data_IF_567806269919
#
_entry.id   IF_567806269919
#
_cell.length_a   1.000
_cell.length_b   1.000
_cell.length_c   1.000
_cell.angle_alpha   90.00
_cell.angle_beta   90.00
_cell.angle_gamma   90.00
#
_symmetry.space_group_name_H-M   'P 1'
#
loop_
_entity.id
_entity.type
_entity.pdbx_description
1 polymer ?
#
# COMPACT_ATOMS: atom_id res chain seq x y z
N UNK A 1 30.55 -57.41 -43.47
CA UNK A 1 30.64 -58.80 -43.15
C UNK A 1 31.53 -58.70 -41.53
N UNK A 2 30.65 -59.16 -40.63
CA UNK A 2 31.80 -59.19 -39.55
C UNK A 2 32.05 -58.03 -38.76
N UNK A 3 32.00 -57.53 -37.21
CA UNK A 3 31.41 -58.32 -36.13
C UNK A 3 31.53 -57.22 -34.33
N UNK A 4 30.12 -57.10 -34.41
CA UNK A 4 29.68 -57.56 -32.86
C UNK A 4 31.05 -57.83 -31.88
N UNK A 5 31.15 -56.60 -30.57
CA UNK A 5 30.98 -56.72 -29.81
C UNK A 5 30.35 -55.91 -28.72
N UNK A 6 28.83 -56.50 -28.17
CA UNK A 6 27.85 -56.69 -27.08
C UNK A 6 28.75 -56.16 -25.60
N UNK A 7 28.22 -55.45 -24.59
CA UNK A 7 28.15 -55.28 -23.51
C UNK A 7 26.80 -54.84 -22.47
N UNK A 8 25.61 -55.63 -22.31
CA UNK A 8 24.76 -55.75 -21.72
C UNK A 8 25.26 -55.27 -20.19
N UNK A 9 24.64 -54.25 -19.20
CA UNK A 9 24.04 -54.91 -17.80
C UNK A 9 23.44 -52.69 -17.93
N UNK A 10 22.11 -53.65 -17.02
CA UNK A 10 20.95 -53.68 -17.09
C UNK A 10 19.54 -52.47 -17.23
N UNK A 11 18.50 -52.34 -17.93
CA UNK A 11 17.14 -51.90 -17.69
C UNK A 11 16.82 -51.91 -16.56
N UNK A 12 16.19 -50.90 -15.47
CA UNK A 12 15.92 -51.37 -14.53
C UNK A 12 14.61 -49.52 -14.35
N UNK A 13 13.27 -49.41 -14.56
CA UNK A 13 12.53 -48.50 -14.55
C UNK A 13 12.35 -48.29 -13.71
N UNK A 14 12.24 -47.41 -12.73
CA UNK A 14 10.96 -46.22 -12.32
C UNK A 14 11.59 -45.51 -11.54
N UNK A 15 10.44 -44.20 -11.69
CA UNK A 15 10.43 -43.28 -11.29
C UNK A 15 11.18 -42.38 -10.34
N UNK A 16 11.06 -40.82 -10.53
CA UNK A 16 11.09 -39.67 -9.69
C UNK A 16 11.82 -38.36 -10.59
N UNK A 17 10.47 -37.77 -10.13
CA UNK A 17 11.13 -36.36 -10.76
C UNK A 17 11.76 -35.40 -8.94
N UNK A 18 12.23 -34.47 -9.06
CA UNK A 18 12.14 -33.64 -7.84
C UNK A 18 13.59 -33.65 -6.91
N UNK A 19 14.59 -33.13 -7.04
CA UNK A 19 14.62 -31.99 -6.45
C UNK A 19 16.49 -30.98 -7.16
N UNK A 20 16.30 -30.14 -7.49
CA UNK A 20 17.59 -28.92 -7.47
C UNK A 20 17.08 -28.39 -5.88
N UNK A 21 17.99 -28.61 -4.66
CA UNK A 21 17.83 -27.89 -4.09
C UNK A 21 18.35 -26.09 -4.26
N UNK A 22 17.25 -25.01 -3.90
CA UNK A 22 17.38 -23.76 -3.69
C UNK A 22 18.65 -23.56 -2.44
N UNK A 23 19.67 -22.52 -2.71
CA UNK A 23 20.21 -22.21 -1.87
C UNK A 23 19.92 -21.15 -1.17
N UNK A 24 19.51 -21.47 0.37
CA UNK A 24 18.57 -19.96 0.93
C UNK A 24 19.56 -19.00 1.55
N UNK A 25 19.28 -17.92 1.06
CA UNK A 25 19.71 -16.64 1.38
C UNK A 25 20.01 -16.72 3.12
N UNK A 26 21.43 -16.47 3.44
CA UNK A 26 22.21 -16.66 3.97
C UNK A 26 22.18 -15.03 4.80
N UNK A 27 20.41 -14.85 5.70
CA UNK A 27 20.26 -13.94 6.34
C UNK A 27 19.97 -14.76 7.93
N UNK A 28 20.74 -14.34 8.66
CA UNK A 28 21.27 -15.04 9.79
C UNK A 28 19.51 -14.75 10.80
N UNK A 29 18.95 -15.60 11.10
CA UNK A 29 17.30 -15.57 11.72
C UNK A 29 17.64 -14.64 13.18
N UNK A 30 18.50 -14.39 13.51
CA UNK A 30 18.72 -14.07 15.28
C UNK A 30 18.65 -12.18 14.69
N UNK A 31 18.88 -12.20 13.38
CA UNK A 31 18.69 -10.63 12.92
C UNK A 31 17.42 -9.97 12.73
N UNK A 32 16.91 -11.01 12.23
CA UNK A 32 15.14 -11.34 11.76
C UNK A 32 14.22 -10.92 13.06
N UNK A 33 14.78 -11.93 14.03
CA UNK A 33 13.55 -11.59 15.23
C UNK A 33 13.51 -10.98 16.20
N UNK A 34 15.22 -10.15 16.35
CA UNK A 34 15.71 -8.69 16.71
C UNK A 34 15.28 -7.20 16.46
N UNK A 35 14.85 -7.23 15.07
CA UNK A 35 14.75 -6.26 14.07
C UNK A 35 13.20 -5.98 14.43
N UNK A 36 12.02 -6.56 14.21
CA UNK A 36 10.86 -6.71 14.61
C UNK A 36 10.45 -5.87 16.09
N UNK A 37 11.12 -6.25 17.81
CA UNK A 37 10.77 -5.58 18.49
C UNK A 37 11.55 -4.52 19.03
N UNK A 38 12.31 -3.81 18.17
CA UNK A 38 13.04 -2.74 18.34
C UNK A 38 12.38 -1.35 17.08
N UNK A 39 11.96 -1.60 15.98
CA UNK A 39 11.13 -0.60 15.20
C UNK A 39 10.42 0.79 15.86
N UNK A 40 10.90 1.57 15.33
CA UNK A 40 10.48 3.05 16.20
C UNK A 40 8.95 3.03 15.86
N UNK A 41 8.41 3.16 17.37
CA UNK A 41 7.54 3.53 18.21
C UNK A 41 6.54 4.72 16.45
N UNK A 42 7.14 5.42 16.09
CA UNK A 42 6.59 6.02 15.12
C UNK A 42 7.66 6.43 13.75
N UNK A 43 7.17 5.09 12.74
CA UNK A 43 7.91 5.42 12.04
C UNK A 43 7.16 5.85 10.44
N UNK A 44 8.43 6.41 9.45
CA UNK A 44 7.64 7.21 8.39
C UNK A 44 9.09 7.23 7.94
N UNK A 45 8.88 6.84 6.06
CA UNK A 45 9.93 6.80 5.13
C UNK A 45 9.16 7.72 4.32
N UNK A 46 10.45 8.60 3.78
CA UNK A 46 10.18 9.60 3.21
C UNK A 46 11.15 9.26 1.56
N UNK A 47 10.34 9.39 0.72
CA UNK A 47 10.45 9.70 -0.98
C UNK A 47 10.09 10.24 -1.95
N UNK A 48 11.47 10.88 -3.01
CA UNK A 48 11.26 12.20 -3.95
C UNK A 48 11.32 11.16 -5.23
N UNK A 49 10.33 11.97 -5.94
CA UNK A 49 10.09 10.95 -7.04
C UNK A 49 11.30 12.19 -8.78
N UNK A 50 11.18 11.31 -9.58
CA UNK A 50 11.95 12.19 -10.59
C UNK A 50 13.30 12.75 -10.98
N UNK A 51 13.88 12.59 -9.79
CA UNK A 51 15.39 13.08 -9.81
C UNK A 51 15.38 14.66 -10.19
N UNK A 52 14.95 15.22 -9.36
CA UNK A 52 14.68 16.90 -9.52
C UNK A 52 16.12 17.76 -9.01
N UNK A 53 16.32 18.86 -9.77
CA UNK A 53 17.62 19.55 -9.44
C UNK A 53 17.56 20.09 -8.06
N UNK A 54 16.05 20.15 -7.18
CA UNK A 54 16.02 20.87 -6.07
C UNK A 54 16.18 19.76 -5.32
N UNK A 55 16.23 18.31 -5.78
CA UNK A 55 15.88 17.34 -3.89
C UNK A 55 17.62 17.67 -3.74
N UNK A 56 18.69 17.80 -4.58
CA UNK A 56 19.41 18.08 -4.03
C UNK A 56 20.12 19.84 -3.36
N UNK A 57 19.81 20.56 -4.03
CA UNK A 57 19.64 22.21 -3.61
C UNK A 57 19.18 22.35 -2.55
N UNK A 58 17.57 21.70 -1.97
CA UNK A 58 16.61 22.62 -1.70
C UNK A 58 15.98 21.07 -0.30
N UNK A 59 16.13 19.81 -1.18
CA UNK A 59 15.28 19.06 -0.11
C UNK A 59 16.74 18.57 0.56
N UNK A 60 17.97 17.87 0.14
CA UNK A 60 18.48 17.23 1.09
C UNK A 60 19.38 18.40 2.09
N UNK A 61 19.59 19.30 2.17
CA UNK A 61 19.76 20.42 3.12
C UNK A 61 18.53 20.73 4.56
N UNK A 62 17.52 20.48 4.04
CA UNK A 62 16.80 21.02 5.07
C UNK A 62 16.46 19.06 5.89
N UNK A 63 16.65 17.96 4.60
CA UNK A 63 16.47 16.40 5.62
C UNK A 63 17.54 16.43 6.45
N UNK A 64 19.06 17.00 6.10
CA UNK A 64 20.20 16.93 7.03
C UNK A 64 20.06 17.79 8.21
N UNK A 65 19.11 18.96 8.05
CA UNK A 65 19.24 19.51 9.35
C UNK A 65 17.97 19.25 10.47
N UNK A 66 17.39 17.81 10.10
CA UNK A 66 16.35 17.44 11.17
C UNK A 66 17.20 16.20 11.12
N UNK A 67 18.11 15.42 10.75
CA UNK A 67 18.41 14.32 10.92
C UNK A 67 17.78 13.36 10.30
N UNK A 68 17.30 13.08 9.20
CA UNK A 68 16.33 12.84 8.16
C UNK A 68 16.70 11.74 7.10
N UNK A 69 16.26 10.63 7.29
CA UNK A 69 16.85 9.81 5.66
C UNK A 69 15.37 9.99 4.88
N UNK A 70 16.27 9.98 3.42
CA UNK A 70 15.12 9.97 2.08
C UNK A 70 15.98 8.60 1.28
N UNK A 71 15.08 8.37 0.42
CA UNK A 71 15.08 7.91 -1.04
C UNK A 71 14.54 8.92 -1.90
N UNK A 72 15.68 8.99 -2.85
CA UNK A 72 15.44 9.89 -4.05
C UNK A 72 15.47 8.94 -5.47
N UNK A 73 14.30 8.62 -5.87
CA UNK A 73 13.90 7.67 -7.00
C UNK A 73 14.62 8.56 -8.11
N UNK A 74 15.45 8.44 -9.15
CA UNK A 74 15.84 8.41 -10.04
C UNK A 74 15.54 8.01 -11.49
N UNK A 75 14.98 8.85 -12.62
CA UNK A 75 14.82 8.28 -13.83
C UNK A 75 15.79 8.25 -14.87
N UNK A 76 16.84 7.29 -15.30
CA UNK A 76 18.50 7.92 -15.63
C UNK A 76 18.27 8.47 -16.82
N UNK A 77 17.06 8.49 -17.75
CA UNK A 77 16.82 8.81 -19.26
C UNK A 77 16.54 10.24 -19.07
N UNK A 78 16.00 10.99 -17.76
CA UNK A 78 15.78 12.80 -17.32
C UNK A 78 17.68 13.02 -16.83
N UNK A 79 18.20 12.36 -16.54
CA UNK A 79 19.67 13.17 -15.73
C UNK A 79 19.92 13.77 -16.97
N UNK A 80 20.33 15.28 -17.03
CA UNK A 80 21.04 16.11 -17.25
C UNK A 80 19.97 16.76 -17.80
N UNK A 81 19.08 16.84 -18.37
CA UNK A 81 17.96 17.32 -18.41
C UNK A 81 17.73 18.84 -17.63
N UNK A 82 17.33 20.03 -18.57
CA UNK A 82 16.72 21.09 -17.86
C UNK A 82 15.77 20.54 -16.25
N UNK A 83 16.19 21.37 -15.51
CA UNK A 83 14.90 20.77 -14.46
C UNK A 83 15.89 19.91 -13.49
N UNK A 84 16.45 18.83 -13.92
CA UNK A 84 16.99 17.34 -13.35
C UNK A 84 18.22 17.40 -13.44
N UNK A 85 18.54 16.41 -12.35
CA UNK A 85 19.92 16.38 -11.84
C UNK A 85 20.70 15.39 -12.78
N UNK A 86 22.02 15.84 -12.76
CA UNK A 86 23.16 15.72 -13.62
C UNK A 86 23.92 14.64 -12.59
N UNK A 87 24.53 13.36 -13.27
CA UNK A 87 25.27 12.42 -12.73
C UNK A 87 26.01 12.61 -11.61
N UNK A 88 26.95 13.82 -11.39
CA UNK A 88 27.97 14.38 -11.08
C UNK A 88 26.75 14.46 -9.50
N UNK A 89 25.71 15.12 -9.20
CA UNK A 89 24.57 15.60 -8.62
C UNK A 89 23.95 14.49 -7.04
N UNK A 90 23.95 13.43 -8.37
CA UNK A 90 22.95 12.06 -8.50
C UNK A 90 24.30 11.36 -7.17
N UNK A 91 25.60 11.13 -7.56
CA UNK A 91 26.56 10.90 -6.82
C UNK A 91 26.92 11.55 -5.51
N UNK A 92 26.46 12.83 -5.52
CA UNK A 92 26.72 13.66 -4.64
C UNK A 92 25.52 13.47 -3.33
N UNK A 93 24.25 13.14 -3.99
CA UNK A 93 23.36 13.31 -3.03
C UNK A 93 23.26 11.70 -2.11
N UNK A 94 24.23 10.66 -2.95
CA UNK A 94 24.16 9.28 -2.07
C UNK A 94 25.75 9.52 -1.23
N UNK A 95 26.58 10.36 -1.86
CA UNK A 95 27.74 10.48 -1.05
C UNK A 95 27.70 11.33 0.12
N UNK A 96 25.98 11.87 0.45
CA UNK A 96 25.75 12.83 1.60
C UNK A 96 25.04 11.57 2.29
N UNK A 97 24.81 10.88 2.07
CA UNK A 97 24.47 9.84 2.65
C UNK A 97 22.64 9.25 2.68
N UNK A 98 22.16 9.38 1.16
CA UNK A 98 21.04 9.27 0.74
C UNK A 98 21.33 8.17 0.07
N UNK A 99 19.74 7.16 0.09
CA UNK A 99 19.70 5.96 -0.81
C UNK A 99 18.93 6.59 -2.00
N UNK A 100 19.81 6.23 -3.15
CA UNK A 100 19.05 6.73 -4.52
C UNK A 100 18.51 4.84 -4.75
N UNK A 101 17.18 5.27 -5.53
CA UNK A 101 16.19 4.23 -5.57
C UNK A 101 16.30 4.76 -7.33
N UNK A 102 15.42 3.77 -7.91
CA UNK A 102 14.99 3.25 -9.30
C UNK A 102 13.76 4.02 -9.58
N UNK A 103 13.78 4.86 -10.62
CA UNK A 103 12.57 5.37 -11.04
C UNK A 103 12.09 4.83 -12.70
N UNK A 104 12.81 3.97 -13.38
CA UNK A 104 12.88 3.33 -14.34
C UNK A 104 13.59 4.11 -15.31
N UNK A 105 14.28 3.92 -16.83
CA UNK A 105 15.24 4.39 -17.32
C UNK A 105 14.20 5.71 -18.10
N UNK A 106 12.75 5.32 -18.65
CA UNK A 106 12.03 6.58 -19.21
C UNK A 106 11.27 6.71 -18.76
N UNK A 107 10.40 6.68 -17.71
CA UNK A 107 9.28 6.50 -16.83
C UNK A 107 7.86 6.49 -17.99
N UNK A 108 7.98 4.97 -18.33
CA UNK A 108 7.28 4.24 -18.98
C UNK A 108 6.03 4.07 -17.94
N UNK A 109 4.53 4.18 -18.65
CA UNK A 109 3.57 3.29 -17.98
C UNK A 109 3.85 1.56 -18.38
N UNK A 110 4.33 1.30 -16.94
CA UNK A 110 4.84 -0.63 -17.64
C UNK A 110 3.55 -1.14 -17.61
N UNK A 111 2.29 -0.95 -17.98
CA UNK A 111 1.21 -1.74 -18.07
C UNK A 111 1.03 -1.98 -19.50
N UNK A 112 1.50 -1.44 -20.23
CA UNK A 112 1.67 -1.13 -21.87
C UNK A 112 3.16 -1.32 -22.47
N UNK A 113 4.17 -2.08 -22.02
CA UNK A 113 4.90 -2.79 -22.77
C UNK A 113 5.58 -4.20 -22.58
N UNK A 114 6.23 -4.63 -22.91
CA UNK A 114 6.37 -5.82 -23.11
C UNK A 114 7.40 -6.86 -21.99
N UNK A 115 7.53 -7.50 -21.49
CA UNK A 115 8.33 -8.06 -20.24
C UNK A 115 9.90 -8.07 -20.75
N UNK A 116 10.17 -7.90 -21.66
CA UNK A 116 11.51 -7.56 -21.88
C UNK A 116 11.88 -5.94 -22.25
N UNK A 117 11.14 -5.37 -22.18
CA UNK A 117 11.16 -3.63 -22.12
C UNK A 117 10.90 -3.29 -20.76
N UNK A 118 9.75 -4.13 -19.41
CA UNK A 118 10.03 -3.92 -18.51
C UNK A 118 11.20 -4.36 -17.79
N UNK A 119 12.02 -5.32 -17.79
CA UNK A 119 13.06 -5.79 -17.72
C UNK A 119 14.76 -4.68 -18.09
N UNK A 120 14.35 -4.31 -19.51
CA UNK A 120 15.24 -3.16 -19.88
C UNK A 120 15.20 -2.00 -19.37
N UNK A 121 13.80 -1.18 -18.94
CA UNK A 121 13.53 -0.20 -18.06
C UNK A 121 14.40 -0.35 -16.58
N UNK A 122 14.48 -1.81 -15.72
CA UNK A 122 14.94 -1.95 -14.86
C UNK A 122 16.54 -1.70 -14.68
N UNK A 123 17.53 -2.44 -15.81
CA UNK A 123 18.34 -2.42 -15.98
C UNK A 123 19.33 -1.47 -16.42
N UNK A 124 18.66 -1.04 -17.35
CA UNK A 124 19.41 0.43 -17.97
C UNK A 124 19.81 1.33 -16.97
N UNK A 125 18.97 2.00 -15.82
CA UNK A 125 19.23 2.32 -14.63
C UNK A 125 20.33 1.81 -13.87
N UNK A 126 20.29 0.63 -13.70
CA UNK A 126 21.67 -0.08 -12.55
C UNK A 126 22.87 0.18 -13.43
N UNK A 127 22.79 0.31 -14.46
CA UNK A 127 23.92 0.07 -15.78
C UNK A 127 24.45 1.54 -15.28
N UNK A 128 24.07 2.74 -15.97
CA UNK A 128 23.92 4.23 -15.81
C UNK A 128 24.35 4.59 -13.72
N UNK A 129 23.75 3.75 -13.27
CA UNK A 129 24.24 3.82 -11.81
C UNK A 129 25.91 3.89 -11.44
N UNK A 130 26.43 2.47 -12.42
CA UNK A 130 27.49 1.74 -12.38
C UNK A 130 28.75 2.51 -13.22
N UNK A 131 28.32 2.86 -14.23
CA UNK A 131 28.89 3.88 -15.16
C UNK A 131 29.76 5.38 -14.20
N UNK A 132 28.57 6.04 -13.03
CA UNK A 132 28.83 6.69 -12.40
C UNK A 132 29.42 6.39 -10.71
N UNK A 133 29.88 4.96 -10.82
CA UNK A 133 30.30 4.81 -9.17
C UNK A 133 29.26 4.86 -8.09
N UNK A 134 27.77 4.79 -8.48
CA UNK A 134 26.63 4.87 -7.72
C UNK A 134 26.89 3.42 -7.59
N UNK A 135 26.30 2.70 -6.09
CA UNK A 135 25.58 1.35 -6.51
C UNK A 135 24.65 0.81 -6.75
N UNK A 136 24.39 -0.08 -6.69
CA UNK A 136 22.81 -0.61 -7.48
C UNK A 136 22.01 -0.60 -6.42
N UNK A 137 20.60 0.34 -6.92
CA UNK A 137 19.67 0.01 -6.32
C UNK A 137 18.91 -0.86 -5.59
N UNK A 138 18.07 -1.06 -4.34
CA UNK A 138 17.80 -2.14 -4.08
C UNK A 138 16.35 -1.80 -3.87
N UNK A 139 16.07 -0.41 -4.27
CA UNK A 139 14.24 -0.27 -4.34
C UNK A 139 13.94 0.90 -5.14
N UNK A 140 12.99 -0.17 -6.05
CA UNK A 140 12.20 0.64 -6.90
C UNK A 140 10.90 1.05 -6.71
N UNK A 141 10.93 2.51 -7.57
CA UNK A 141 9.36 3.51 -7.29
C UNK A 141 8.47 3.63 -8.80
N UNK A 142 7.10 2.79 -8.76
CA UNK A 142 6.46 2.18 -10.07
C UNK A 142 6.11 4.08 -10.57
N UNK A 143 6.66 3.83 -12.19
CA UNK A 143 6.39 5.00 -12.85
C UNK A 143 5.06 5.67 -12.45
N UNK A 144 4.46 6.34 -11.93
CA UNK A 144 2.79 6.75 -12.11
C UNK A 144 1.86 5.81 -11.14
N UNK A 145 2.78 4.95 -10.45
CA UNK A 145 2.32 4.09 -8.92
C UNK A 145 1.49 2.89 -9.85
N UNK A 146 2.10 2.53 -11.29
CA UNK A 146 1.61 1.17 -11.67
C UNK A 146 1.86 0.05 -11.70
N UNK A 147 1.11 -0.79 -11.34
CA UNK A 147 1.77 -2.32 -10.99
C UNK A 147 1.41 -3.45 -11.34
N UNK A 148 2.29 -4.41 -11.83
CA UNK A 148 1.40 -5.87 -11.97
C UNK A 148 2.31 -6.64 -11.52
N UNK A 149 2.12 -8.21 -11.87
CA UNK A 149 3.13 -9.30 -11.25
C UNK A 149 4.21 -9.38 -11.86
N UNK A 150 4.14 -9.14 -13.44
CA UNK A 150 5.25 -9.15 -14.23
C UNK A 150 6.60 -7.73 -13.74
N UNK A 151 6.22 -7.04 -13.45
CA UNK A 151 7.02 -5.92 -12.70
C UNK A 151 7.42 -6.15 -11.84
N UNK A 152 6.65 -7.18 -10.59
CA UNK A 152 7.51 -7.55 -9.27
C UNK A 152 8.03 -9.00 -9.57
N UNK A 153 7.95 -9.92 -10.70
CA UNK A 153 8.89 -10.75 -11.17
C UNK A 153 10.11 -10.35 -11.78
N UNK A 154 10.14 -9.49 -12.57
CA UNK A 154 11.31 -8.66 -13.42
C UNK A 154 12.02 -8.35 -12.09
N UNK A 155 11.59 -7.40 -10.99
CA UNK A 155 12.61 -6.71 -9.98
C UNK A 155 13.42 -8.05 -8.79
N UNK A 156 12.55 -8.50 -8.64
CA UNK A 156 12.83 -9.97 -8.08
C UNK A 156 13.68 -10.43 -8.38
N UNK A 157 14.26 -10.90 -9.97
CA UNK A 157 14.41 -11.66 -10.66
C UNK A 157 16.29 -10.67 -10.80
N UNK A 158 16.04 -9.06 -11.19
CA UNK A 158 17.40 -8.70 -10.64
C UNK A 158 17.60 -7.80 -9.58
N UNK A 159 16.93 -8.64 -8.75
CA UNK A 159 17.93 -8.42 -7.24
C UNK A 159 17.35 -7.41 -5.96
N UNK A 160 16.25 -6.48 -6.60
CA UNK A 160 16.02 -5.88 -5.86
C UNK A 160 15.20 -6.53 -4.62
N UNK A 161 15.00 -5.32 -3.50
CA UNK A 161 14.29 -6.03 -2.45
C UNK A 161 13.06 -5.51 -2.03
N UNK A 162 12.69 -4.14 -2.60
CA UNK A 162 11.41 -3.62 -2.51
C UNK A 162 11.12 -2.94 -3.46
N UNK A 163 9.72 -2.22 -3.46
CA UNK A 163 9.16 -1.25 -4.38
C UNK A 163 8.33 -0.89 -4.35
N UNK A 164 7.65 0.18 -4.30
CA UNK A 164 6.93 1.38 -4.13
C UNK A 164 5.89 1.58 -5.22
N UNK A 165 4.47 1.58 -4.68
CA UNK A 165 3.71 2.40 -5.24
C UNK A 165 3.29 2.97 -5.18
N UNK A 166 1.99 3.99 -5.73
CA UNK A 166 1.37 5.16 -4.78
C UNK A 166 0.03 4.40 -4.46
N UNK A 167 -1.05 5.22 -4.48
CA UNK A 167 -2.07 5.36 -3.45
C UNK A 167 -2.80 3.76 -4.20
N UNK A 168 -2.85 3.59 -4.97
CA UNK A 168 -3.95 2.52 -6.10
C UNK A 168 -3.50 1.05 -5.79
N UNK A 169 -4.89 0.11 -5.55
CA UNK A 169 -6.03 0.47 -5.77
C UNK A 169 -6.86 1.04 -4.75
N UNK A 170 -6.47 1.29 -3.88
CA UNK A 170 -7.25 1.63 -2.70
C UNK A 170 -7.66 3.14 -2.23
N UNK A 171 -7.26 3.51 -2.84
CA UNK A 171 -7.77 5.01 -2.75
C UNK A 171 -7.90 5.54 -4.55
N UNK A 172 -8.45 6.51 -4.90
CA UNK A 172 -8.49 7.08 -6.64
C UNK A 172 -7.53 7.52 -6.84
N UNK A 173 -6.88 7.59 -7.97
CA UNK A 173 -5.52 8.47 -8.77
C UNK A 173 -6.10 9.49 -9.01
N UNK A 174 -5.91 10.55 -8.57
CA UNK A 174 -5.99 11.82 -8.96
C UNK A 174 -4.83 13.01 -9.00
N UNK A 175 -4.74 13.71 -9.85
CA UNK A 175 -3.65 14.72 -10.46
C UNK A 175 -3.10 15.12 -9.27
N UNK A 176 -3.91 15.72 -7.81
CA UNK A 176 -3.30 15.96 -6.81
C UNK A 176 -2.58 15.82 -5.74
N UNK A 177 -2.56 14.46 -6.19
CA UNK A 177 -2.06 13.87 -4.44
C UNK A 177 -2.97 13.38 -3.96
N UNK A 178 -3.12 13.14 -2.59
CA UNK A 178 -3.51 13.35 -1.62
C UNK A 178 -3.30 11.97 -0.74
N UNK A 179 -4.11 10.91 0.29
CA UNK A 179 -4.23 9.97 1.45
C UNK A 179 -4.13 8.62 0.53
N UNK A 180 -3.10 8.03 0.84
CA UNK A 180 -3.39 6.42 0.87
C UNK A 180 -3.20 5.41 2.20
N UNK A 181 -3.28 4.17 1.34
CA UNK A 181 -3.10 3.56 2.94
C UNK A 181 -1.78 3.21 3.38
N UNK A 182 -1.82 2.96 4.84
CA UNK A 182 -0.15 2.36 5.65
C UNK A 182 0.24 1.50 4.78
N UNK A 183 1.77 1.40 5.32
CA UNK A 183 2.39 0.12 4.72
C UNK A 183 2.37 -0.74 6.13
N UNK A 184 1.94 -2.29 6.07
CA UNK A 184 2.05 -3.19 7.31
C UNK A 184 2.89 -3.92 6.96
N UNK A 185 4.09 -3.94 7.11
CA UNK A 185 4.94 -4.86 7.10
C UNK A 185 4.81 -6.41 7.19
N UNK A 186 4.06 -6.59 8.40
CA UNK A 186 3.28 -8.24 8.50
C UNK A 186 2.17 -8.76 7.57
N UNK A 187 1.85 -7.85 6.77
CA UNK A 187 0.62 -8.23 5.88
C UNK A 187 1.47 -8.24 4.69
N UNK A 188 1.46 -7.16 3.98
CA UNK A 188 1.66 -6.08 2.93
C UNK A 188 3.39 -6.69 2.07
N UNK A 189 3.28 -7.32 0.90
CA UNK A 189 4.23 -7.47 0.09
C UNK A 189 5.29 -6.64 -0.04
N UNK A 190 6.62 -6.31 0.29
CA UNK A 190 7.94 -5.55 0.44
C UNK A 190 7.92 -5.07 -1.30
N UNK A 191 7.39 -5.79 -2.37
CA UNK A 191 7.52 -4.71 -3.75
C UNK A 191 6.14 -4.23 -4.01
N UNK A 192 5.05 -4.04 -2.79
CA UNK A 192 3.66 -3.96 -2.78
C UNK A 192 3.46 -2.43 -2.06
N UNK A 193 5.19 -1.80 -1.65
CA UNK A 193 4.79 -0.66 -0.52
C UNK A 193 3.59 0.38 -0.95
N UNK A 194 2.87 1.08 -0.01
CA UNK A 194 2.15 2.00 -0.35
C UNK A 194 2.60 3.25 -0.22
N UNK A 195 2.28 4.36 -1.25
CA UNK A 195 2.52 5.43 -0.94
C UNK A 195 1.37 5.81 0.21
N UNK A 196 1.56 6.49 1.21
CA UNK A 196 0.64 7.16 2.54
C UNK A 196 -0.09 8.57 2.44
N UNK A 197 0.78 8.92 1.79
CA UNK A 197 0.29 10.81 1.01
C UNK A 197 1.32 10.59 0.08
N UNK A 198 0.59 10.87 -1.28
CA UNK A 198 1.50 12.24 -1.96
C UNK A 198 1.17 13.83 -1.95
N UNK A 199 2.31 14.07 -1.27
CA UNK A 199 2.02 15.90 -0.69
C UNK A 199 2.65 16.37 -1.85
N UNK A 200 2.33 17.66 -1.93
CA UNK A 200 2.40 18.71 -2.97
C UNK A 200 1.76 20.28 -2.81
N UNK A 201 1.69 20.97 -3.62
CA UNK A 201 0.93 22.47 -3.55
C UNK A 201 -0.41 22.22 -3.50
N UNK A 202 -0.92 20.97 -4.43
CA UNK A 202 -2.15 20.50 -4.89
C UNK A 202 -2.73 19.57 -4.08
N UNK A 203 -2.16 19.16 -2.60
CA UNK A 203 -2.65 18.68 -1.62
C UNK A 203 -1.89 19.02 -0.52
N UNK A 204 -2.00 19.66 -0.20
CA UNK A 204 -1.49 20.81 1.20
C UNK A 204 -2.24 20.39 2.56
N UNK A 205 -3.33 19.62 2.83
CA UNK A 205 -4.04 19.89 3.54
C UNK A 205 -3.83 19.26 4.41
N UNK A 206 -3.49 19.88 5.79
CA UNK A 206 -2.38 19.60 7.08
C UNK A 206 -3.29 18.95 7.84
N UNK A 207 -4.39 18.92 7.73
CA UNK A 207 -5.70 17.39 8.63
C UNK A 207 -5.70 16.28 7.92
N UNK A 208 -5.51 15.99 6.90
CA UNK A 208 -5.37 14.94 6.19
C UNK A 208 -3.73 14.13 6.51
N UNK A 209 -2.65 15.63 6.20
CA UNK A 209 -1.05 14.94 6.35
C UNK A 209 -1.13 14.69 7.88
N UNK A 210 -1.87 15.43 9.08
CA UNK A 210 -1.92 14.53 10.31
C UNK A 210 -2.07 13.83 10.55
N UNK A 211 -3.66 13.59 9.80
CA UNK A 211 -4.80 11.94 9.72
C UNK A 211 -3.77 11.19 9.84
N UNK A 212 -3.42 11.21 8.08
CA UNK A 212 -2.67 10.15 7.72
C UNK A 212 -1.46 9.43 8.64
N UNK A 213 -0.25 10.94 8.96
CA UNK A 213 0.59 10.41 9.70
C UNK A 213 0.52 9.98 11.60
N UNK A 214 -0.64 9.90 11.73
CA UNK A 214 -1.36 9.73 12.84
C UNK A 214 -1.48 8.11 12.95
N UNK A 215 -1.29 7.72 11.92
CA UNK A 215 -1.63 6.19 11.05
C UNK A 215 -0.17 5.87 11.67
N UNK A 216 0.97 6.24 11.80
CA UNK A 216 2.27 5.50 11.43
C UNK A 216 2.82 4.77 13.55
N UNK A 217 1.87 4.37 13.63
CA UNK A 217 1.99 3.50 15.11
C UNK A 217 2.29 1.82 14.81
N UNK A 218 2.20 1.18 15.89
CA UNK A 218 2.07 -0.03 16.36
C UNK A 218 2.53 -1.07 15.38
N UNK A 219 3.29 -0.95 14.54
CA UNK A 219 4.16 -1.70 13.31
C UNK A 219 3.44 -1.16 12.10
N UNK A 220 2.61 0.10 11.76
CA UNK A 220 2.45 0.06 10.62
C UNK A 220 3.22 1.67 10.21
N UNK A 221 3.44 1.85 8.95
CA UNK A 221 4.55 2.81 8.74
C UNK A 221 3.73 3.92 7.56
N UNK A 222 4.18 5.37 7.86
CA UNK A 222 3.77 6.07 6.86
C UNK A 222 4.67 5.96 5.83
N UNK A 223 4.41 5.80 4.55
CA UNK A 223 5.13 6.56 3.33
C UNK A 223 5.12 7.77 2.48
N UNK A 224 5.83 8.99 2.87
CA UNK A 224 5.30 10.36 2.17
C UNK A 224 5.86 10.28 1.08
N UNK A 225 5.72 10.74 -0.18
CA UNK A 225 6.07 10.81 -1.37
C UNK A 225 5.80 11.91 -1.89
N UNK A 226 7.24 12.83 -2.28
CA UNK A 226 7.39 14.58 -2.56
C UNK A 226 7.98 14.06 -3.93
N UNK A 227 7.49 15.52 -5.13
CA UNK A 227 8.70 15.07 -5.97
C UNK A 227 9.65 16.45 -5.93
N UNK A 228 9.58 17.31 -6.87
CA UNK A 228 10.53 18.48 -6.39
C UNK A 228 9.65 18.94 -5.31
N UNK A 229 11.10 19.92 -4.52
CA UNK A 229 10.86 21.04 -3.74
C UNK A 229 11.70 22.41 -4.42
N UNK A 230 10.91 22.89 -5.03
CA UNK A 230 10.17 22.42 -6.33
C UNK A 230 10.20 22.04 -7.24
N UNK A 231 9.12 21.53 -7.86
CA UNK A 231 9.37 20.51 -9.17
C UNK A 231 9.00 21.50 -9.94
N UNK A 232 9.57 21.17 -11.67
CA UNK A 232 9.31 22.19 -13.19
C UNK A 232 8.39 21.96 -13.28
N UNK A 233 7.22 20.62 -12.50
CA UNK A 233 6.04 20.42 -12.94
C UNK A 233 5.15 21.23 -11.87
N UNK A 234 4.31 21.59 -12.24
CA UNK A 234 2.82 22.47 -11.02
C UNK A 234 2.26 21.31 -10.37
N UNK A 235 1.99 20.43 -11.12
CA UNK A 235 0.91 19.30 -10.69
C UNK A 235 1.62 18.76 -9.75
N UNK A 236 2.90 18.72 -9.73
CA UNK A 236 3.20 17.30 -7.95
C UNK A 236 4.46 18.35 -7.81
N UNK A 237 4.61 19.63 -7.84
CA UNK A 237 5.67 20.13 -7.00
C UNK A 237 5.41 20.84 -5.64
N UNK A 238 5.72 20.80 -4.67
CA UNK A 238 6.15 21.03 -3.08
C UNK A 238 6.91 22.63 -3.16
N UNK A 239 6.07 23.65 -2.46
CA UNK A 239 6.96 24.72 -2.08
C UNK A 239 7.48 24.37 -0.99
N UNK A 240 9.09 25.27 -0.69
CA UNK A 240 9.56 24.99 0.07
C UNK A 240 8.94 25.73 1.74
N UNK A 241 8.17 26.35 1.31
CA UNK A 241 7.77 26.12 2.74
C UNK A 241 6.98 24.83 3.14
N UNK A 242 6.03 24.48 2.37
CA UNK A 242 5.20 23.77 2.92
C UNK A 242 6.30 22.45 3.08
N UNK A 243 7.05 22.37 2.36
CA UNK A 243 8.15 21.01 2.63
C UNK A 243 8.46 21.07 4.09
N UNK A 244 9.33 22.26 4.48
CA UNK A 244 9.79 22.63 5.88
C UNK A 244 9.00 22.58 6.80
N UNK A 245 7.79 23.19 6.80
CA UNK A 245 6.85 22.72 7.74
C UNK A 245 6.62 21.62 8.21
N UNK A 246 6.26 20.94 7.29
CA UNK A 246 6.26 19.08 7.09
C UNK A 246 7.09 18.63 7.99
N UNK A 247 8.49 18.88 7.14
CA UNK A 247 9.45 18.19 8.51
C UNK A 247 10.24 18.75 9.68
N UNK A 248 9.40 20.09 9.89
CA UNK A 248 9.40 20.39 11.34
C UNK A 248 8.27 19.49 11.76
N UNK A 249 7.42 20.16 11.51
CA UNK A 249 5.99 19.00 12.07
C UNK A 249 6.12 17.53 12.87
N UNK A 250 7.32 16.83 11.59
CA UNK A 250 8.05 15.22 11.52
C UNK A 250 8.72 15.42 13.12
N UNK A 251 9.74 16.31 12.94
CA UNK A 251 10.90 16.29 13.99
C UNK A 251 9.85 16.61 15.36
N UNK A 252 9.03 17.49 15.71
CA UNK A 252 8.62 18.37 16.52
C UNK A 252 8.00 17.20 17.41
N UNK A 253 6.88 16.08 16.77
CA UNK A 253 5.90 14.68 17.43
C UNK A 253 6.75 13.65 16.92
N UNK A 254 7.94 13.69 17.19
CA UNK A 254 8.96 12.63 17.45
C UNK A 254 9.06 11.44 16.43
N UNK A 255 8.74 11.43 15.23
CA UNK A 255 9.05 10.57 13.86
C UNK A 255 10.32 10.20 13.76
N UNK A 256 10.92 9.38 13.80
CA UNK A 256 11.73 8.72 13.15
C UNK A 256 11.86 8.78 11.60
N UNK A 257 12.55 9.76 10.57
CA UNK A 257 12.27 10.04 9.34
C UNK A 257 13.43 9.04 8.63
N UNK A 258 13.08 8.09 7.85
CA UNK A 258 14.45 7.11 7.36
C UNK A 258 13.99 6.77 5.66
N UNK A 259 14.95 6.05 4.35
CA UNK A 259 14.91 5.89 3.73
C UNK A 259 13.83 4.92 3.20
N UNK A 260 14.06 4.22 2.09
CA UNK A 260 13.32 2.66 1.57
C UNK A 260 14.07 1.70 1.77
N UNK A 261 15.35 2.57 1.38
CA UNK A 261 16.91 1.24 2.05
C UNK A 261 16.79 0.62 3.81
N UNK A 262 16.44 1.64 3.88
CA UNK A 262 16.74 1.36 5.74
C UNK A 262 15.47 1.20 6.82
N UNK A 263 14.05 0.47 5.74
CA UNK A 263 13.36 -0.55 6.15
C UNK A 263 14.17 -1.27 6.49
N UNK A 264 15.01 -2.65 5.73
CA UNK A 264 15.57 -3.68 6.28
C UNK A 264 15.99 -3.74 7.74
N UNK A 265 16.25 -2.40 8.20
CA UNK A 265 16.73 -2.33 9.61
C UNK A 265 16.14 -2.61 10.60
N UNK A 266 14.36 -2.49 10.60
CA UNK A 266 13.58 -2.76 11.32
C UNK A 266 12.62 -3.40 11.17
N UNK A 267 12.43 -4.07 10.02
CA UNK A 267 11.65 -5.25 9.39
C UNK A 267 12.49 -6.45 8.81
N UNK A 268 11.66 -7.53 8.38
CA UNK A 268 12.02 -8.33 7.18
C UNK A 268 11.08 -8.19 6.20
N UNK A 269 11.99 -7.51 5.44
CA UNK A 269 12.16 -7.08 3.64
C UNK A 269 12.03 -8.33 2.91
N UNK A 270 12.04 -9.64 3.24
CA UNK A 270 12.19 -10.86 2.68
C UNK A 270 10.52 -11.95 2.88
N UNK A 271 9.82 -11.11 3.81
CA UNK A 271 9.03 -11.73 4.35
C UNK A 271 7.76 -11.72 3.02
N UNK A 272 7.21 -12.52 2.96
CA UNK A 272 5.62 -11.87 1.96
C UNK A 272 4.63 -13.22 2.19
N UNK A 273 3.69 -12.11 1.39
CA UNK A 273 2.33 -13.39 1.71
C UNK A 273 2.27 -14.63 0.87
N UNK A 274 1.48 -15.58 0.87
CA UNK A 274 1.30 -16.15 -0.16
C UNK A 274 0.70 -15.84 -1.97
N UNK A 275 -0.20 -14.89 -1.62
CA UNK A 275 -0.49 -14.14 -2.91
C UNK A 275 -0.09 -12.34 -2.49
N UNK A 276 1.09 -11.88 -3.23
CA UNK A 276 1.34 -10.90 -3.29
C UNK A 276 0.42 -9.41 -3.27
N UNK A 277 -0.54 -9.65 -3.59
CA UNK A 277 -2.09 -9.00 -3.99
C UNK A 277 -3.13 -9.34 -3.04
N UNK A 278 -3.08 -9.97 -2.58
CA UNK A 278 -4.21 -10.22 -1.19
C UNK A 278 -4.21 -9.87 -0.30
N UNK A 279 -3.29 -8.78 0.47
CA UNK A 279 -3.34 -7.82 1.31
C UNK A 279 -4.16 -6.62 0.92
N UNK A 280 -3.61 -6.06 -0.17
CA UNK A 280 -3.95 -4.63 -0.79
C UNK A 280 -5.43 -5.01 -1.06
N UNK A 281 -6.05 -5.84 -2.25
CA UNK A 281 -7.81 -6.50 -2.50
C UNK A 281 -8.51 -6.43 -1.32
N UNK A 282 -7.93 -6.90 -0.20
CA UNK A 282 -8.80 -7.41 0.97
C UNK A 282 -8.95 -6.10 1.75
N UNK A 283 -8.24 -4.83 1.55
CA UNK A 283 -8.96 -3.33 1.67
C UNK A 283 -9.75 -2.56 1.09
N UNK A 284 -10.10 -3.85 0.29
CA UNK A 284 -11.22 -3.21 -1.27
C UNK A 284 -12.85 -3.49 -0.85
N UNK A 285 -13.57 -2.37 -0.72
CA UNK A 285 -15.27 -2.54 -0.52
C UNK A 285 -15.35 -1.15 0.24
N UNK A 286 -16.45 -1.26 1.13
CA UNK A 286 -17.21 -0.72 2.17
C UNK A 286 -17.26 -1.33 3.61
N UNK A 287 -17.23 -0.76 4.80
CA UNK A 287 -17.15 -0.80 6.18
C UNK A 287 -18.16 0.00 6.83
N UNK A 288 -18.82 -0.70 7.37
CA UNK A 288 -20.12 -0.37 8.23
C UNK A 288 -19.39 0.92 9.30
N UNK A 289 -19.67 2.01 9.85
CA UNK A 289 -19.36 2.84 10.84
C UNK A 289 -20.39 3.99 11.55
N UNK A 290 -20.06 4.23 12.61
CA UNK A 290 -20.72 5.34 12.88
C UNK A 290 -21.99 4.67 13.49
N UNK A 291 -22.27 3.53 13.43
CA UNK A 291 -23.69 2.89 14.32
C UNK A 291 -24.62 3.73 15.31
N UNK A 292 -25.43 3.79 15.07
CA UNK A 292 -26.60 4.62 15.90
C UNK A 292 -27.97 3.93 15.83
N UNK A 293 -28.83 3.89 16.70
CA UNK A 293 -29.80 3.10 17.29
C UNK A 293 -30.87 4.08 18.18
N UNK A 294 -31.91 4.68 17.56
CA UNK A 294 -32.78 5.52 18.23
C UNK A 294 -33.86 4.24 18.36
N UNK A 295 -33.89 3.99 19.66
CA UNK A 295 -35.12 3.49 20.72
C UNK A 295 -35.78 3.95 21.19
N UNK A 296 -36.55 5.58 21.04
CA UNK A 296 -37.28 6.24 21.67
C UNK A 296 -38.64 5.77 21.68
N UNK A 297 -38.89 5.42 20.55
CA UNK A 297 -40.20 4.90 19.44
C UNK A 297 -40.43 3.37 20.39
N UNK A 298 -41.75 2.71 20.40
CA UNK A 298 -41.64 0.79 20.51
C UNK A 298 -41.36 0.40 19.26
N UNK A 299 -40.41 0.95 18.21
CA UNK A 299 -39.88 0.32 16.98
C UNK A 299 -38.52 1.18 16.96
N UNK A 300 -37.34 0.10 17.27
CA UNK A 300 -35.95 0.66 17.25
C UNK A 300 -35.74 1.02 15.80
N UNK A 301 -34.83 2.12 15.54
CA UNK A 301 -34.55 2.66 14.23
C UNK A 301 -32.78 2.47 13.92
N UNK A 302 -32.18 1.75 13.19
CA UNK A 302 -31.09 1.86 12.85
C UNK A 302 -30.15 2.65 11.76
N UNK A 303 -29.47 2.95 11.69
CA UNK A 303 -28.49 4.00 11.18
C UNK A 303 -26.80 3.60 11.07
N UNK A 304 -26.57 3.39 10.45
CA UNK A 304 -24.98 3.58 9.59
C UNK A 304 -24.29 4.49 8.72
N UNK A 305 -23.30 4.79 8.79
CA UNK A 305 -22.70 5.31 7.93
C UNK A 305 -21.95 5.09 7.13
N UNK A 306 -21.15 4.71 6.11
CA UNK A 306 -20.46 4.09 4.91
C UNK A 306 -18.94 4.33 5.24
N UNK A 307 -18.11 3.83 5.67
CA UNK A 307 -16.55 3.56 5.41
C UNK A 307 -15.77 3.21 4.07
N UNK A 308 -15.20 4.32 2.82
CA UNK A 308 -14.98 3.84 1.76
C UNK A 308 -13.77 4.68 1.44
N UNK A 309 -12.89 3.72 1.04
CA UNK A 309 -11.52 4.67 0.19
C UNK A 309 -11.72 4.74 -0.63
N UNK A 310 -12.66 4.90 -1.31
CA UNK A 310 -13.00 4.94 -3.07
C UNK A 310 -14.54 5.20 -3.00
N UNK A 311 -14.73 6.01 -4.06
CA UNK A 311 -16.11 6.62 -4.44
C UNK A 311 -16.83 5.27 -4.49
N UNK A 312 -17.15 4.60 -3.75
CA UNK A 312 -18.58 3.35 -3.79
C UNK A 312 -19.35 3.54 -2.48
N UNK A 313 -20.66 2.75 -2.88
CA UNK A 313 -21.93 2.42 -2.22
C UNK A 313 -21.72 1.33 -1.49
N UNK A 314 -22.79 1.08 -0.33
CA UNK A 314 -23.31 0.00 -0.17
C UNK A 314 -24.30 -1.06 -1.26
N UNK A 315 -24.35 -2.32 -1.81
CA UNK A 315 -25.45 -2.23 -2.45
C UNK A 315 -26.81 -3.42 -1.99
N UNK A 316 -25.91 -4.08 -0.71
CA UNK A 316 -26.79 -4.74 0.55
C UNK A 316 -26.72 -4.70 1.84
N UNK A 317 -27.15 -5.05 2.84
CA UNK A 317 -26.76 -5.53 4.13
C UNK A 317 -27.32 -6.36 4.87
N UNK A 318 -26.67 -6.33 6.43
CA UNK A 318 -27.31 -7.72 6.88
C UNK A 318 -27.06 -7.08 8.21
N UNK A 319 -28.00 -6.69 9.62
CA UNK A 319 -28.24 -6.52 11.09
C UNK A 319 -28.66 -7.83 11.38
N UNK A 320 -27.50 -7.81 12.82
CA UNK A 320 -28.04 -8.92 13.68
C UNK A 320 -28.23 -8.01 14.97
N UNK A 321 -29.47 -8.20 15.51
CA UNK A 321 -29.92 -7.64 17.12
C UNK A 321 -29.77 -8.75 17.98
N UNK A 322 -28.86 -9.04 19.00
CA UNK A 322 -28.72 -9.85 19.65
C UNK A 322 -29.25 -9.66 21.46
N UNK A 323 -29.80 -10.50 22.20
CA UNK A 323 -29.97 -10.44 23.93
C UNK A 323 -28.88 -10.04 24.23
N UNK A 324 -27.70 -10.58 24.03
CA UNK A 324 -25.99 -10.62 24.52
C UNK A 324 -25.41 -10.49 23.97
N UNK A 325 -24.19 -9.96 24.03
CA UNK A 325 -22.48 -9.63 23.76
C UNK A 325 -22.23 -10.98 22.97
N UNK A 326 -22.43 -12.33 23.99
CA UNK A 326 -21.82 -13.37 23.56
C UNK A 326 -22.36 -14.16 22.51
N UNK A 327 -23.51 -13.87 22.19
CA UNK A 327 -24.63 -13.86 20.86
C UNK A 327 -24.40 -13.50 20.11
N UNK A 328 -23.94 -11.99 20.09
CA UNK A 328 -23.88 -11.21 19.26
C UNK A 328 -22.10 -11.54 18.60
N UNK A 329 -20.93 -11.53 19.44
CA UNK A 329 -19.97 -12.43 18.87
C UNK A 329 -19.70 -13.77 18.07
N UNK A 330 -20.89 -14.25 18.48
CA UNK A 330 -21.05 -15.51 17.95
C UNK A 330 -21.80 -15.66 16.54
N UNK A 331 -21.84 -14.49 16.39
CA UNK A 331 -22.73 -14.03 14.74
C UNK A 331 -24.52 -14.46 15.11
N UNK A 332 -24.93 -14.56 16.19
CA UNK A 332 -25.71 -14.99 16.61
C UNK A 332 -26.94 -13.63 16.48
N UNK A 333 -28.25 -13.36 15.91
CA UNK A 333 -28.94 -12.30 16.17
C UNK A 333 -30.50 -13.25 16.67
N UNK A 334 -30.10 -13.49 17.79
CA UNK A 334 -31.23 -14.31 18.41
C UNK A 334 -32.63 -13.35 18.66
N UNK A 335 -32.69 -12.05 18.22
CA UNK A 335 -33.99 -11.43 18.66
C UNK A 335 -34.33 -10.83 17.30
N UNK A 336 -33.04 -10.56 16.28
CA UNK A 336 -33.24 -10.17 14.62
C UNK A 336 -32.12 -10.88 14.14
N UNK A 337 -32.88 -11.24 13.16
CA UNK A 337 -31.26 -11.12 11.71
C UNK A 337 -32.50 -11.10 10.79
N UNK A 338 -31.71 -10.02 9.90
CA UNK A 338 -32.47 -9.42 8.97
C UNK A 338 -32.36 -10.19 7.32
N UNK A 339 -31.64 -11.05 7.85
CA UNK A 339 -30.81 -12.23 6.45
C UNK A 339 -30.33 -10.50 5.47
N UNK A 340 -29.89 -11.14 4.44
CA UNK A 340 -29.09 -10.56 3.11
C UNK A 340 -30.81 -9.29 2.89
N UNK A 341 -30.37 -8.08 3.15
CA UNK A 341 -31.08 -7.19 2.37
C UNK A 341 -30.58 -6.57 1.23
N UNK A 342 -31.38 -6.63 -0.17
CA UNK A 342 -30.69 -5.67 -1.08
C UNK A 342 -31.40 -4.77 -0.88
N UNK A 343 -30.26 -4.01 -0.53
CA UNK A 343 -30.96 -2.35 -0.59
C UNK A 343 -29.87 -1.15 -0.19
N UNK A 344 -29.18 -0.20 -1.00
CA UNK A 344 -28.18 0.78 -0.39
C UNK A 344 -28.58 1.94 0.90
N UNK A 345 -29.44 1.74 1.48
CA UNK A 345 -30.09 2.24 2.54
C UNK A 345 -29.56 2.11 4.11
N UNK A 346 -28.67 2.96 4.71
CA UNK A 346 -28.34 2.81 5.37
C UNK A 346 -28.74 3.63 6.89
N UNK A 347 -29.97 4.56 6.29
CA UNK A 347 -30.67 5.10 7.74
C UNK A 347 -31.84 4.79 7.83
N UNK A 348 -32.40 4.83 8.79
CA UNK A 348 -33.69 4.64 8.98
C UNK A 348 -34.34 3.61 9.12
N UNK A 349 -33.69 2.06 9.38
CA UNK A 349 -33.92 1.08 8.60
C UNK A 349 -34.94 0.51 10.04
N UNK A 350 -35.82 0.25 10.48
CA UNK A 350 -36.96 0.01 11.27
C UNK A 350 -36.48 -1.80 12.18
N UNK A 351 -36.35 -2.09 12.97
CA UNK A 351 -36.53 -3.25 13.28
C UNK A 351 -37.60 -4.34 12.94
N UNK A 352 -37.26 -5.31 12.87
CA UNK A 352 -38.28 -6.10 12.20
C UNK A 352 -38.02 -7.18 12.96
N UNK A 353 -37.55 -7.74 14.15
CA UNK A 353 -37.23 -9.17 14.82
C UNK A 353 -38.56 -9.40 15.54
N UNK A 354 -38.67 -10.15 16.59
CA UNK A 354 -38.95 -10.23 17.67
C UNK A 354 -39.51 -9.53 18.67
N UNK A 355 -40.96 -9.21 19.06
CA UNK A 355 -41.48 -8.56 19.62
C UNK A 355 -40.20 -7.80 21.16
N UNK A 356 -39.49 -7.02 21.14
CA UNK A 356 -39.15 -6.52 22.04
C UNK A 356 -39.83 -6.09 23.28
N UNK A 357 -39.31 -6.66 24.74
CA UNK A 357 -39.69 -6.39 26.44
C UNK A 357 -38.98 -5.62 26.48
N UNK A 358 -39.54 -4.73 27.44
CA UNK A 358 -38.01 -3.49 28.31
C UNK A 358 -36.96 -4.27 28.92
N UNK A 359 -35.83 -4.26 28.19
CA UNK A 359 -34.58 -4.50 28.06
C UNK A 359 -33.59 -3.66 28.62
N UNK A 360 -32.89 -3.66 29.57
CA UNK A 360 -32.02 -2.42 30.30
C UNK A 360 -30.78 -2.27 28.92
N UNK A 361 -30.38 -3.63 28.09
CA UNK A 361 -29.42 -3.25 27.42
C UNK A 361 -29.27 -4.45 25.96
N UNK A 362 -29.37 -3.90 24.90
CA UNK A 362 -29.57 -5.14 23.82
C UNK A 362 -27.91 -4.53 22.76
N UNK A 363 -27.71 -5.63 21.81
CA UNK A 363 -26.85 -5.50 21.27
C UNK A 363 -26.95 -5.93 19.77
N UNK A 364 -26.12 -4.86 18.47
CA UNK A 364 -26.18 -4.85 17.48
C UNK A 364 -24.99 -4.70 16.89
N UNK A 365 -24.95 -5.48 15.54
CA UNK A 365 -24.17 -4.88 14.03
C UNK A 365 -24.59 -5.43 13.06
N UNK A 366 -24.17 -4.53 12.02
CA UNK A 366 -24.22 -4.73 10.98
C UNK A 366 -22.99 -5.04 9.83
N UNK A 367 -22.90 -5.84 8.65
CA UNK A 367 -22.24 -5.86 7.75
C UNK A 367 -22.64 -5.52 6.50
N UNK A 368 -22.04 -5.17 5.31
CA UNK A 368 -22.88 -4.75 4.27
C UNK A 368 -21.92 -5.52 2.60
N UNK A 369 -22.64 -5.21 1.89
CA UNK A 369 -22.03 -5.50 0.64
C UNK A 369 -21.68 -4.24 -0.16
N UNK A 370 -20.72 -3.87 -0.85
CA UNK A 370 -20.38 -3.22 -1.81
C UNK A 370 -20.94 -2.77 -3.40
N UNK A 371 -20.88 -1.61 -3.54
CA UNK A 371 -21.70 -1.51 -5.13
C UNK A 371 -20.49 -0.61 -5.80
N UNK A 372 -19.67 -1.94 -7.26
CA UNK A 372 -19.14 -1.44 -7.70
C UNK A 372 -19.03 -0.24 -8.32
N UNK A 373 -17.95 0.73 -8.45
CA UNK A 373 -18.38 1.81 -9.22
C UNK A 373 -17.73 1.69 -10.47
N UNK A 374 -18.51 1.51 -11.86
CA UNK A 374 -18.25 0.97 -13.49
C UNK A 374 -17.21 2.11 -13.77
N UNK A 375 -17.75 3.81 -13.17
CA UNK A 375 -17.42 4.83 -13.44
C UNK A 375 -15.76 5.00 -13.15
N UNK A 376 -15.77 4.79 -12.44
CA UNK A 376 -14.57 4.59 -11.73
C UNK A 376 -13.45 3.49 -12.24
N UNK A 377 -13.93 2.57 -12.47
CA UNK A 377 -13.27 1.29 -13.30
C UNK A 377 -12.65 1.40 -14.27
N UNK A 378 -14.06 2.32 -15.33
CA UNK A 378 -13.79 2.37 -16.46
C UNK A 378 -12.62 3.88 -16.44
N UNK A 379 -12.26 4.61 -15.37
CA UNK A 379 -11.60 6.11 -15.54
C UNK A 379 -9.56 5.45 -15.64
N UNK A 380 -10.09 4.31 -14.14
CA UNK A 380 -8.58 3.90 -14.23
C UNK A 380 -8.30 3.22 -15.01
N UNK A 381 -8.96 2.72 -15.74
CA UNK A 381 -8.36 1.28 -16.92
C UNK A 381 -7.02 1.34 -17.83
N UNK A 382 -6.59 2.79 -18.24
CA UNK A 382 -5.58 2.31 -18.84
C UNK A 382 -4.14 2.47 -17.58
N UNK A 383 -4.57 2.86 -16.08
CA UNK A 383 -3.64 3.44 -15.18
C UNK A 383 -3.82 1.96 -14.12
N UNK A 384 -4.17 0.78 -14.45
CA UNK A 384 -4.63 -0.53 -13.79
C UNK A 384 -4.55 -1.33 -14.13
N UNK A 385 -3.93 -2.85 -13.73
CA UNK A 385 -3.87 -3.67 -14.30
C UNK A 385 -4.87 -4.37 -14.38
N UNK A 386 -5.05 -5.63 -15.25
CA UNK A 386 -6.77 -6.29 -15.54
C UNK A 386 -7.23 -6.99 -14.10
N UNK A 387 -6.28 -7.47 -13.87
CA UNK A 387 -5.99 -8.39 -12.69
C UNK A 387 -6.89 -7.11 -11.64
N UNK A 388 -6.41 -6.26 -11.00
CA UNK A 388 -6.77 -5.08 -10.71
C UNK A 388 -8.42 -4.85 -10.20
N UNK A 389 -8.44 -4.12 -11.90
CA UNK A 389 -9.70 -3.79 -12.60
C UNK A 389 -10.80 -5.18 -12.19
N UNK A 390 -10.30 -6.36 -12.20
CA UNK A 390 -11.42 -7.49 -12.09
C UNK A 390 -11.64 -7.22 -11.08
N UNK A 391 -11.11 -7.00 -10.20
CA UNK A 391 -11.14 -7.40 -8.27
C UNK A 391 -11.77 -6.19 -7.94
N UNK A 392 -11.39 -4.99 -8.52
CA UNK A 392 -12.45 -3.67 -7.73
C UNK A 392 -14.31 -4.10 -8.77
N UNK A 393 -14.22 -4.66 -9.43
CA UNK A 393 -15.24 -5.12 -10.34
C UNK A 393 -15.88 -6.07 -9.24
N UNK A 394 -15.56 -6.98 -8.31
CA UNK A 394 -16.38 -7.40 -7.46
C UNK A 394 -17.38 -6.77 -6.49
N UNK A 395 -18.20 -7.74 -6.18
CA UNK A 395 -19.03 -7.39 -4.86
C UNK A 395 -18.17 -8.49 -3.72
N UNK A 396 -18.12 -7.43 -2.45
CA UNK A 396 -17.33 -8.20 -1.44
C UNK A 396 -18.23 -7.54 -0.38
N UNK A 397 -17.98 -8.47 0.59
CA UNK A 397 -18.91 -8.52 1.90
C UNK A 397 -17.85 -7.79 3.30
N UNK A 398 -18.20 -7.14 3.77
CA UNK A 398 -17.39 -6.31 4.74
C UNK A 398 -17.53 -7.29 5.93
N UNK A 399 -16.43 -7.10 6.97
CA UNK A 399 -16.59 -8.43 8.13
C UNK A 399 -18.00 -7.23 8.78
N UNK A 400 -18.43 -7.62 9.71
CA UNK A 400 -19.20 -7.35 10.58
C UNK A 400 -18.39 -5.81 11.61
N UNK A 401 -19.37 -4.97 11.09
CA UNK A 401 -18.99 -3.69 12.18
C UNK A 401 -18.49 -4.23 13.68
N UNK A 402 -17.97 -3.59 14.55
CA UNK A 402 -17.88 -3.62 15.75
C UNK A 402 -19.26 -3.52 16.44
N UNK A 403 -19.23 -4.34 17.82
CA UNK A 403 -21.15 -4.65 18.24
C UNK A 403 -21.24 -2.98 18.83
N UNK A 404 -22.45 -2.67 19.04
CA UNK A 404 -22.77 -1.27 18.98
C UNK A 404 -24.21 -1.58 19.67
N UNK A 405 -24.47 -0.74 21.15
CA UNK A 405 -25.51 -1.50 22.04
C UNK A 405 -26.63 -0.26 22.25
N UNK A 406 -27.83 -0.54 22.47
CA UNK A 406 -28.94 0.66 22.55
C UNK A 406 -29.67 -0.27 23.99
N UNK A 407 -30.81 0.88 24.72
CA UNK A 407 -31.66 -0.09 26.06
C UNK A 407 -32.87 0.24 25.27
N UNK A 408 -33.96 -0.68 25.36
CA UNK A 408 -35.17 -0.13 24.88
C UNK A 408 -36.13 -0.04 26.48
N UNK A 409 -36.80 1.19 26.42
CA UNK A 409 -37.99 1.43 28.09
C UNK A 409 -39.59 1.30 27.36
#
# INVERSE_FOLDING_TARGET
MKRMLSLMVPFSLLLGCENLHREESSVPKEIAENAVTSAPKKLVVLTFDDGNVSDLTTAAPILKGHGFGATFYITSGWVGKPGRLNWEQVKELHDQGFDIGNHSASHPNMLHISEDDIREQIISFDEACAEHGIPKATSFAYPGGHHDRRMVKALATEGYLTARRAVSPEYPLYDRGGPGPLYNPSEDDPFLIPGTYVRGNLSSSDQEFEEVLSGARDGSICVLIYHGVPDVHHHCSTSVELFTKDMRYLKDNDFTVISVQDLSKYIDVTKRPKDIYEPLLARLGVSPKALKCDASSKNPVFSWEIETTRPQGQSAYQILVASSEKNLNSDEGDLWDSGKVESNQSLEIFYAGKSLTQVERLYWKVRCWNDPDEAEIKRVSNWSAKEILGEMGKIRVSKYSSAASFSFE
#
